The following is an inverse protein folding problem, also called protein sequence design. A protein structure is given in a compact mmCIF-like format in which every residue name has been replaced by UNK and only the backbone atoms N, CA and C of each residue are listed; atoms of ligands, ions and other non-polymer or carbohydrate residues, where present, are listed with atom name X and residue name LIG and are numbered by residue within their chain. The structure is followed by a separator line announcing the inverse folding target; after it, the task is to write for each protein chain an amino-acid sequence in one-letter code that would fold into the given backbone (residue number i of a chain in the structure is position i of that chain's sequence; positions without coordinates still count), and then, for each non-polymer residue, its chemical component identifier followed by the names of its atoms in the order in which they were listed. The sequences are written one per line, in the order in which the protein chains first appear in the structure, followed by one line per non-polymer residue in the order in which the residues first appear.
data_IF_407535675164
#
_entry.id   IF_407535675164
#
_cell.length_a   1.000
_cell.length_b   1.000
_cell.length_c   1.000
_cell.angle_alpha   90.00
_cell.angle_beta   90.00
_cell.angle_gamma   90.00
#
_symmetry.space_group_name_H-M   'P 1'
#
loop_
_entity.id
_entity.type
_entity.pdbx_description
1 polymer ?
#
# COMPACT_ATOMS: atom_id res chain seq x y z
N UNK A 1 -10.49 4.18 29.53
CA UNK A 1 -8.94 3.02 29.56
C UNK A 1 -9.54 1.65 29.00
N UNK A 2 -9.37 1.03 27.81
CA UNK A 2 -9.27 0.12 27.59
C UNK A 2 -8.53 -0.97 27.93
N UNK A 3 -9.03 -2.10 28.67
CA UNK A 3 -8.68 -3.16 29.06
C UNK A 3 -8.55 -4.06 28.02
N UNK A 4 -7.04 -4.37 27.61
CA UNK A 4 -6.51 -5.72 26.44
C UNK A 4 -7.18 -6.95 27.25
N UNK A 5 -7.71 -7.87 26.74
CA UNK A 5 -7.84 -9.16 27.04
C UNK A 5 -6.73 -10.48 26.06
N UNK A 6 -6.71 -11.49 27.22
CA UNK A 6 -5.66 -12.48 26.25
C UNK A 6 -6.66 -12.95 25.83
N UNK A 7 -5.76 -13.64 24.62
CA UNK A 7 -6.42 -13.51 23.49
C UNK A 7 -7.10 -13.06 22.15
N UNK A 8 -6.77 -11.30 22.53
CA UNK A 8 -7.54 -10.33 21.66
C UNK A 8 -6.91 -9.72 20.67
N UNK A 9 -6.62 -9.40 19.50
CA UNK A 9 -6.10 -9.29 18.55
C UNK A 9 -6.26 -7.60 18.38
N UNK A 10 -4.86 -7.27 18.47
CA UNK A 10 -4.44 -5.85 18.27
C UNK A 10 -3.06 -5.27 17.43
N UNK A 11 -3.30 -4.35 17.03
CA UNK A 11 -2.60 -3.61 16.39
C UNK A 11 -1.31 -2.56 16.98
N UNK A 12 -0.35 -2.53 16.62
CA UNK A 12 0.87 -1.71 16.75
C UNK A 12 0.27 -0.10 16.55
N UNK A 13 0.10 0.85 17.31
CA UNK A 13 0.41 2.49 17.00
C UNK A 13 1.81 2.94 16.16
N UNK A 14 2.71 2.29 16.15
CA UNK A 14 4.11 3.09 16.25
C UNK A 14 4.93 2.01 15.23
N UNK A 15 4.43 0.26 14.85
CA UNK A 15 4.99 -0.43 13.96
C UNK A 15 4.11 -1.09 13.49
N UNK A 16 4.53 -1.75 12.00
CA UNK A 16 3.22 -2.34 11.30
C UNK A 16 3.63 -4.08 11.68
N UNK A 17 1.93 -4.31 11.78
CA UNK A 17 1.71 -5.86 12.03
C UNK A 17 0.77 -6.17 12.72
N UNK A 18 0.14 -7.17 13.00
CA UNK A 18 -1.07 -7.46 14.09
C UNK A 18 -0.27 -8.44 15.12
N UNK A 19 -0.91 -8.56 16.61
CA UNK A 19 -0.33 -9.53 17.14
C UNK A 19 -1.42 -10.33 17.96
N UNK A 20 -1.59 -10.87 18.78
CA UNK A 20 -2.43 -11.37 20.00
C UNK A 20 -1.87 -10.87 20.99
N UNK A 21 -2.86 -10.34 22.09
CA UNK A 21 -2.27 -10.57 23.74
C UNK A 21 -1.99 -11.95 24.32
N UNK A 22 -1.16 -12.21 24.73
CA UNK A 22 -1.07 -13.26 25.56
C UNK A 22 -1.48 -13.06 27.03
N UNK A 23 -0.46 -11.81 27.97
CA UNK A 23 -0.96 -11.69 28.83
C UNK A 23 -1.13 -9.74 29.12
N UNK A 24 -1.84 -9.10 30.35
CA UNK A 24 -1.46 -8.24 30.21
C UNK A 24 -1.25 -8.20 32.05
N UNK A 25 -0.20 -7.26 31.92
CA UNK A 25 0.63 -6.42 33.41
C UNK A 25 0.59 -5.19 33.36
N UNK A 26 -0.54 -5.13 34.42
CA UNK A 26 -0.51 -3.35 34.60
C UNK A 26 -0.43 -2.06 33.02
N UNK A 27 0.44 -1.62 33.27
CA UNK A 27 0.61 -0.87 31.79
C UNK A 27 1.28 -1.56 30.89
N UNK A 28 1.78 -2.78 30.95
CA UNK A 28 2.65 -3.58 29.61
C UNK A 28 1.97 -4.46 29.43
N UNK A 29 1.64 -4.53 28.14
CA UNK A 29 1.28 -5.86 27.75
C UNK A 29 2.09 -7.04 26.96
N UNK A 30 1.74 -8.35 26.84
CA UNK A 30 3.05 -9.40 26.23
C UNK A 30 1.74 -9.68 25.33
N UNK A 31 2.51 -9.23 24.25
CA UNK A 31 2.04 -10.12 22.71
C UNK A 31 2.74 -10.33 21.89
N UNK A 32 2.56 -11.47 21.29
CA UNK A 32 2.62 -12.71 20.31
C UNK A 32 2.53 -12.34 18.62
N UNK A 33 3.63 -11.90 18.16
CA UNK A 33 3.28 -11.58 16.44
C UNK A 33 3.13 -12.67 15.95
N UNK A 34 3.01 -11.71 14.38
CA UNK A 34 2.37 -13.36 13.13
C UNK A 34 3.41 -14.17 13.33
N UNK A 35 4.68 -14.29 13.84
CA UNK A 35 6.17 -14.67 13.48
C UNK A 35 6.25 -15.61 14.72
N UNK A 36 5.03 -15.87 15.93
CA UNK A 36 5.38 -16.13 17.20
C UNK A 36 6.26 -16.17 18.07
N UNK A 37 6.73 -14.86 18.22
CA UNK A 37 7.77 -14.39 19.16
C UNK A 37 6.68 -13.00 19.78
N UNK A 38 7.37 -13.64 21.33
CA UNK A 38 6.63 -12.77 22.28
C UNK A 38 7.30 -11.13 22.49
N UNK A 39 6.34 -10.02 22.97
CA UNK A 39 7.08 -8.74 22.75
C UNK A 39 6.16 -7.91 23.82
N UNK A 40 6.67 -7.51 24.72
CA UNK A 40 6.17 -6.75 25.91
C UNK A 40 6.20 -5.21 25.63
N UNK A 41 4.70 -4.82 25.02
CA UNK A 41 4.37 -3.24 24.49
C UNK A 41 3.60 -2.34 25.60
N UNK A 42 3.98 -1.36 26.02
CA UNK A 42 2.90 -0.47 26.86
C UNK A 42 1.75 -0.55 26.25
N UNK A 43 0.69 -0.34 27.07
CA UNK A 43 -0.72 -0.20 26.84
C UNK A 43 -1.30 0.65 25.69
N UNK A 44 -0.67 1.93 25.52
CA UNK A 44 -1.07 2.95 24.86
C UNK A 44 -0.44 2.79 23.15
N UNK A 45 0.37 1.93 23.17
CA UNK A 45 1.29 1.60 21.61
C UNK A 45 0.19 0.50 21.38
N UNK A 46 -0.92 0.13 21.46
CA UNK A 46 -1.95 -0.92 21.07
C UNK A 46 -3.28 -0.42 20.64
N UNK A 47 -3.22 -0.68 19.62
CA UNK A 47 -5.34 -0.47 19.47
C UNK A 47 -5.93 -1.74 19.08
N UNK A 48 -7.47 -1.88 19.68
CA UNK A 48 -7.54 -3.12 19.26
C UNK A 48 -7.94 -3.52 18.11
N UNK A 49 -7.25 -4.58 17.12
CA UNK A 49 -7.62 -4.86 15.86
C UNK A 49 -8.99 -5.09 15.72
N UNK A 50 -9.66 -4.77 14.83
CA UNK A 50 -11.18 -5.41 14.45
C UNK A 50 -11.40 -6.66 14.17
N UNK A 51 -12.31 -7.29 14.66
CA UNK A 51 -12.43 -8.55 14.24
C UNK A 51 -12.54 -9.06 12.62
N UNK A 52 -11.99 -9.68 12.06
CA UNK A 52 -11.71 -10.02 10.86
C UNK A 52 -12.88 -10.05 9.87
N UNK A 53 -13.87 -11.12 10.96
CA UNK A 53 -15.32 -11.50 10.38
C UNK A 53 -16.34 -9.83 10.12
N UNK A 54 -15.39 -9.02 11.10
CA UNK A 54 -16.27 -7.45 11.24
C UNK A 54 -15.86 -6.64 9.89
N UNK A 55 -14.79 -6.90 10.00
CA UNK A 55 -13.81 -6.13 9.16
C UNK A 55 -14.24 -6.71 7.78
N UNK A 56 -14.61 -8.00 7.29
CA UNK A 56 -14.55 -8.55 6.40
C UNK A 56 -16.28 -8.41 5.93
N UNK A 57 -17.05 -8.07 7.05
CA UNK A 57 -18.43 -7.49 6.75
C UNK A 57 -18.60 -6.28 6.83
N UNK A 58 -17.53 -5.14 7.03
CA UNK A 58 -17.45 -4.10 6.51
C UNK A 58 -16.62 -3.35 5.48
N UNK A 59 -15.89 -4.91 4.83
CA UNK A 59 -15.92 -4.43 3.09
C UNK A 59 -16.30 -5.54 2.22
N UNK A 60 -17.66 -5.74 2.99
CA UNK A 60 -18.81 -6.77 2.26
C UNK A 60 -19.32 -6.59 1.09
N UNK A 61 -19.51 -6.96 -0.21
CA UNK A 61 -20.05 -6.94 -1.75
C UNK A 61 -20.18 -5.54 -2.00
N UNK A 62 -20.43 -4.81 -1.22
CA UNK A 62 -20.86 -3.23 -1.31
C UNK A 62 -19.25 -2.30 -1.69
N UNK A 63 -17.99 -2.77 -2.29
CA UNK A 63 -16.79 -1.71 -2.18
C UNK A 63 -17.79 -0.89 -2.89
N UNK A 64 -17.91 0.77 -2.27
CA UNK A 64 -18.52 1.80 -3.03
C UNK A 64 -17.72 1.87 -4.22
N UNK A 65 -18.10 1.94 -5.85
CA UNK A 65 -17.15 2.50 -6.65
C UNK A 65 -16.56 3.55 -6.54
N UNK A 66 -15.41 3.48 -5.74
CA UNK A 66 -14.06 4.74 -5.16
C UNK A 66 -14.20 5.52 -6.56
N UNK A 67 -14.11 5.53 -7.72
CA UNK A 67 -14.55 6.85 -8.57
C UNK A 67 -15.71 7.48 -9.03
N UNK A 68 -16.77 6.72 -8.12
CA UNK A 68 -18.31 7.58 -8.13
C UNK A 68 -18.22 8.45 -6.93
N UNK A 69 -17.36 7.72 -5.37
CA UNK A 69 -17.43 8.72 -4.40
C UNK A 69 -16.24 9.78 -4.52
N UNK A 70 -15.19 9.34 -5.17
CA UNK A 70 -14.20 10.59 -5.82
C UNK A 70 -14.57 11.51 -6.31
N UNK A 71 -16.01 11.46 -7.33
CA UNK A 71 -16.84 12.14 -8.16
C UNK A 71 -17.46 12.90 -7.35
N UNK A 72 -17.86 12.55 -6.42
CA UNK A 72 -18.55 13.31 -5.31
C UNK A 72 -17.87 14.22 -4.67
N UNK A 73 -16.65 13.99 -4.07
CA UNK A 73 -16.08 14.29 -2.78
C UNK A 73 -15.18 15.71 -3.50
N UNK A 74 -14.68 15.19 -4.41
CA UNK A 74 -13.73 16.29 -5.47
C UNK A 74 -14.10 17.24 -6.46
N UNK A 75 -15.42 16.58 -6.66
CA UNK A 75 -16.39 17.39 -8.02
C UNK A 75 -15.27 16.74 -9.46
N UNK A 76 -16.52 16.79 -10.57
CA UNK A 76 -16.25 16.21 -11.69
C UNK A 76 -15.23 17.06 -12.56
N UNK A 77 -15.51 18.01 -12.18
CA UNK A 77 -14.23 19.30 -12.98
C UNK A 77 -13.01 18.96 -12.86
N UNK A 78 -12.54 18.47 -11.08
CA UNK A 78 -11.08 19.01 -10.65
C UNK A 78 -11.14 17.58 -11.06
N UNK A 79 -11.60 16.12 -10.87
CA UNK A 79 -11.26 14.75 -11.18
C UNK A 79 -10.36 14.86 -12.79
N UNK A 80 -11.05 15.49 -13.84
CA UNK A 80 -10.74 15.70 -15.00
C UNK A 80 -9.69 16.08 -15.31
N UNK A 81 -9.30 17.45 -14.47
CA UNK A 81 -8.18 17.71 -14.29
C UNK A 81 -6.78 17.87 -14.08
N UNK A 82 -7.14 16.96 -12.67
CA UNK A 82 -6.29 15.92 -12.55
C UNK A 82 -6.02 14.93 -13.13
N UNK A 83 -6.40 13.91 -13.34
CA UNK A 83 -6.04 13.03 -14.13
C UNK A 83 -5.32 13.24 -15.47
N UNK A 84 -5.65 14.53 -16.35
CA UNK A 84 -5.23 14.84 -17.39
C UNK A 84 -3.85 15.84 -17.33
N UNK A 85 -3.43 16.35 -15.97
CA UNK A 85 -2.31 16.38 -15.00
C UNK A 85 -1.41 15.37 -15.05
N UNK A 86 -1.83 14.73 -14.44
CA UNK A 86 -1.49 13.14 -14.48
C UNK A 86 -0.80 12.41 -15.95
N UNK A 87 -2.11 12.26 -16.67
CA UNK A 87 -1.46 11.58 -18.17
C UNK A 87 0.11 12.66 -18.48
N UNK A 88 -0.13 13.95 -18.57
CA UNK A 88 0.62 15.21 -19.43
C UNK A 88 2.06 14.82 -18.70
N UNK A 89 2.07 14.65 -16.73
CA UNK A 89 2.92 14.66 -16.40
C UNK A 89 3.82 12.78 -16.60
N UNK A 90 3.02 12.02 -16.89
CA UNK A 90 3.50 10.15 -17.45
C UNK A 90 3.29 9.62 -18.55
N UNK A 91 2.93 10.43 -19.40
CA UNK A 91 2.88 9.82 -20.74
C UNK A 91 4.33 10.43 -21.56
N UNK A 92 5.11 12.06 -20.74
CA UNK A 92 6.12 11.93 -21.30
C UNK A 92 7.48 11.99 -20.46
N UNK A 93 7.19 10.68 -19.26
CA UNK A 93 8.01 9.92 -18.84
C UNK A 93 8.82 8.84 -19.72
N UNK A 94 9.44 9.42 -20.81
CA UNK A 94 10.18 8.14 -21.40
C UNK A 94 11.36 7.59 -20.73
N UNK A 95 10.61 6.26 -20.61
CA UNK A 95 11.48 5.11 -19.89
C UNK A 95 12.92 5.46 -20.61
N UNK A 96 14.10 5.76 -19.78
CA UNK A 96 15.16 6.03 -20.00
C UNK A 96 15.66 4.78 -20.56
N UNK A 97 16.15 4.84 -21.58
CA UNK A 97 17.24 3.36 -22.25
C UNK A 97 17.97 2.79 -21.08
N UNK A 98 17.20 2.36 -20.76
CA UNK A 98 17.66 1.17 -19.08
C UNK A 98 18.52 0.13 -19.79
N UNK A 99 19.80 -0.24 -19.49
CA UNK A 99 20.18 -1.36 -20.09
C UNK A 99 20.10 -2.82 -19.58
N UNK A 100 19.52 -3.57 -20.89
CA UNK A 100 18.69 -4.53 -20.70
C UNK A 100 19.17 -5.71 -19.91
N UNK A 101 20.08 -6.01 -18.80
CA UNK A 101 20.53 -6.60 -18.05
C UNK A 101 20.29 -6.55 -16.30
N UNK A 102 19.70 -5.35 -15.93
CA UNK A 102 19.42 -5.11 -14.59
C UNK A 102 18.49 -4.36 -14.80
N UNK A 103 16.88 -4.34 -15.50
CA UNK A 103 16.04 -3.40 -15.54
C UNK A 103 15.49 -3.61 -14.53
N UNK A 104 15.36 -3.20 -13.90
CA UNK A 104 14.33 -2.11 -12.90
C UNK A 104 13.77 -0.96 -12.42
N UNK A 105 12.81 -0.58 -12.21
CA UNK A 105 12.77 0.70 -12.15
C UNK A 105 12.46 0.91 -10.76
N UNK A 106 12.25 2.69 -10.41
CA UNK A 106 11.93 2.88 -9.29
C UNK A 106 10.56 3.50 -9.34
N UNK A 107 9.77 3.68 -8.75
CA UNK A 107 8.74 4.68 -8.72
C UNK A 107 8.15 5.41 -7.61
N UNK A 108 8.20 6.48 -7.64
CA UNK A 108 7.86 7.38 -6.37
C UNK A 108 6.19 7.92 -6.42
N UNK A 109 5.61 7.19 -5.22
CA UNK A 109 3.93 7.22 -5.25
C UNK A 109 3.79 8.53 -4.09
N UNK A 110 4.78 9.19 -4.02
CA UNK A 110 4.79 10.47 -2.88
C UNK A 110 3.45 11.28 -3.61
N UNK A 111 2.24 11.88 -2.64
CA UNK A 111 1.43 12.63 -3.73
C UNK A 111 2.13 14.05 -4.46
N UNK A 112 2.66 14.58 -3.70
CA UNK A 112 3.70 15.46 -4.19
C UNK A 112 4.21 15.52 -5.69
N UNK A 113 4.86 14.36 -5.89
CA UNK A 113 5.29 13.61 -7.33
C UNK A 113 4.05 13.55 -8.23
N UNK A 114 3.02 13.24 -7.67
CA UNK A 114 1.74 12.32 -8.66
C UNK A 114 0.67 14.16 -9.11
N UNK A 115 0.64 14.98 -8.23
CA UNK A 115 0.37 16.15 -8.78
C UNK A 115 0.60 17.28 -7.45
N UNK A 116 0.40 18.73 -9.20
CA UNK A 116 1.24 19.95 -8.39
C UNK A 116 0.53 20.41 -7.09
N UNK A 117 -0.52 20.17 -7.13
CA UNK A 117 -1.45 21.19 -6.24
C UNK A 117 -2.90 19.96 -5.29
N UNK A 118 -1.94 19.87 -3.74
CA UNK A 118 -2.50 18.86 -3.09
C UNK A 118 -3.60 19.50 -2.22
N UNK A 119 -3.73 20.46 -2.05
CA UNK A 119 -4.70 21.85 -1.31
C UNK A 119 -5.86 21.40 -1.46
N UNK A 120 -6.77 21.01 -0.55
CA UNK A 120 -8.33 20.72 -0.53
C UNK A 120 -8.31 18.93 -1.20
N UNK A 121 -7.34 18.48 -1.32
CA UNK A 121 -7.52 16.85 -1.18
C UNK A 121 -7.75 16.02 -0.17
N UNK A 122 -8.99 15.13 -0.26
CA UNK A 122 -9.02 14.68 0.88
C UNK A 122 -8.32 12.96 0.78
N UNK A 123 -8.00 12.52 1.84
CA UNK A 123 -6.95 11.57 2.14
C UNK A 123 -7.05 9.98 1.23
N UNK A 124 -8.65 9.82 1.36
CA UNK A 124 -8.99 9.03 0.23
C UNK A 124 -9.12 9.27 -1.14
N UNK A 125 -8.68 10.46 -1.07
CA UNK A 125 -8.26 10.97 -2.77
C UNK A 125 -7.16 10.67 -3.08
N UNK A 126 -6.36 11.11 -2.30
CA UNK A 126 -4.99 11.23 -2.78
C UNK A 126 -4.44 9.59 -2.79
N UNK A 127 -5.23 8.83 -1.84
CA UNK A 127 -4.57 6.89 -1.97
C UNK A 127 -5.06 6.57 -3.02
N UNK A 128 -6.33 7.41 -4.12
CA UNK A 128 -6.69 6.96 -5.11
C UNK A 128 -6.04 7.18 -6.26
N UNK A 129 -5.14 8.00 -5.93
CA UNK A 129 -4.27 8.42 -7.23
C UNK A 129 -3.19 7.60 -7.06
N UNK A 130 -2.97 7.69 -5.80
CA UNK A 130 -1.23 7.09 -5.62
C UNK A 130 -1.58 5.38 -5.59
N UNK A 131 -2.22 4.86 -6.02
CA UNK A 131 -3.10 3.58 -6.29
C UNK A 131 -3.34 2.99 -7.53
N UNK A 132 -3.59 4.25 -8.75
CA UNK A 132 -4.54 4.42 -9.72
C UNK A 132 -2.48 4.28 -10.30
N UNK A 133 -2.07 5.45 -10.10
CA UNK A 133 -0.32 5.82 -10.87
C UNK A 133 0.59 3.88 -9.72
N UNK A 134 0.59 3.32 -9.12
CA UNK A 134 0.74 1.98 -8.49
C UNK A 134 0.82 0.84 -10.27
N UNK A 135 -0.94 0.96 -9.99
CA UNK A 135 -1.66 -0.24 -11.21
C UNK A 135 -1.04 0.10 -12.40
N UNK A 136 -1.13 1.14 -13.23
CA UNK A 136 -0.39 1.78 -14.23
C UNK A 136 0.95 1.75 -14.33
N UNK A 137 1.38 1.86 -13.30
CA UNK A 137 3.08 0.99 -13.32
C UNK A 137 3.40 -0.59 -13.63
N UNK A 138 2.65 -0.83 -12.61
CA UNK A 138 2.65 -2.37 -12.89
C UNK A 138 2.35 -2.83 -14.18
N UNK A 139 1.15 -2.16 -14.85
CA UNK A 139 1.47 -2.56 -16.42
C UNK A 139 2.60 -2.38 -16.85
N UNK A 140 2.91 -1.36 -17.18
CA UNK A 140 4.11 -0.74 -17.43
C UNK A 140 5.27 -1.66 -17.47
N UNK A 141 5.65 -2.58 -16.52
CA UNK A 141 6.45 -3.10 -15.93
C UNK A 141 6.26 -4.42 -16.38
N UNK A 142 5.32 -4.84 -16.26
CA UNK A 142 4.79 -6.17 -16.73
C UNK A 142 5.16 -6.18 -18.57
N UNK A 143 4.68 -4.86 -19.28
CA UNK A 143 4.48 -5.07 -20.68
C UNK A 143 5.85 -4.68 -20.90
N UNK A 144 6.97 -3.95 -20.20
CA UNK A 144 8.42 -4.09 -20.48
C UNK A 144 9.14 -4.80 -20.06
N UNK A 145 8.46 -6.21 -19.58
CA UNK A 145 9.36 -7.50 -19.48
C UNK A 145 10.63 -6.97 -17.62
N UNK A 146 10.30 -5.74 -16.98
CA UNK A 146 11.12 -5.58 -16.13
C UNK A 146 11.16 -6.93 -15.23
N UNK A 147 12.15 -6.96 -14.93
CA UNK A 147 12.48 -8.19 -13.35
C UNK A 147 11.97 -7.78 -11.71
N UNK A 148 12.11 -6.11 -12.02
CA UNK A 148 12.24 -5.70 -10.48
C UNK A 148 11.56 -4.46 -10.64
N UNK A 149 10.49 -4.22 -9.76
CA UNK A 149 10.42 -2.41 -9.40
C UNK A 149 10.49 -2.06 -8.13
N UNK A 150 10.55 -0.78 -7.60
CA UNK A 150 10.98 -0.44 -6.12
C UNK A 150 9.46 0.66 -6.26
N UNK A 151 8.25 0.80 -5.54
CA UNK A 151 7.93 1.59 -4.92
C UNK A 151 7.69 2.03 -3.78
N UNK A 152 8.15 3.48 -4.12
CA UNK A 152 8.45 4.53 -3.13
C UNK A 152 7.29 5.12 -2.47
N UNK A 153 6.79 4.54 -1.27
CA UNK A 153 5.67 5.16 -0.29
C UNK A 153 5.54 5.64 0.84
N UNK A 154 6.87 6.17 1.28
CA UNK A 154 6.75 6.93 2.37
C UNK A 154 6.66 5.76 3.97
N UNK A 155 7.11 6.23 4.49
CA UNK A 155 6.72 5.43 5.79
C UNK A 155 5.16 6.10 6.73
N UNK A 156 5.10 7.02 6.82
CA UNK A 156 3.27 7.69 7.46
C UNK A 156 2.47 6.86 8.26
N UNK A 157 1.39 6.31 8.03
CA UNK A 157 0.70 5.57 9.09
C UNK A 157 0.29 4.08 8.66
N UNK A 158 1.42 3.99 7.20
CA UNK A 158 1.31 2.30 6.66
C UNK A 158 -0.22 2.12 5.42
N UNK A 159 -0.64 2.91 5.74
CA UNK A 159 -2.26 2.77 4.73
C UNK A 159 -1.68 2.49 3.17
N UNK A 160 -1.27 3.17 2.62
CA UNK A 160 -0.64 3.30 1.26
C UNK A 160 0.40 2.01 1.14
N UNK A 161 1.34 1.50 2.35
CA UNK A 161 1.99 0.48 1.91
C UNK A 161 0.98 -0.67 2.35
N UNK A 162 0.12 -0.63 2.93
CA UNK A 162 -0.78 -2.02 2.85
C UNK A 162 -1.67 -2.39 1.71
N UNK A 163 -2.53 -0.68 1.25
CA UNK A 163 -2.95 -1.24 -0.31
C UNK A 163 -2.14 -1.87 -1.37
N UNK A 164 -1.31 -1.73 -1.27
CA UNK A 164 -0.11 -2.00 -2.22
C UNK A 164 0.19 -3.50 -1.94
N UNK A 165 0.23 -3.92 -0.72
CA UNK A 165 0.48 -5.50 -0.72
C UNK A 165 -0.32 -6.11 -0.99
N UNK A 166 -1.95 -5.56 -0.70
CA UNK A 166 -2.95 -6.44 -0.61
C UNK A 166 -3.59 -6.61 -2.04
N UNK A 167 -2.83 -4.86 -3.24
CA UNK A 167 -2.82 -5.23 -4.60
C UNK A 167 -2.08 -6.18 -4.95
N UNK A 168 -0.77 -6.59 -4.49
CA UNK A 168 -0.21 -7.16 -5.30
C UNK A 168 -0.89 -8.88 -4.65
N UNK A 169 -1.05 -9.54 -3.95
CA UNK A 169 -1.62 -10.41 -3.43
C UNK A 169 -3.08 -10.87 -4.41
N UNK A 170 -3.78 -9.96 -4.01
CA UNK A 170 -5.12 -10.14 -4.70
C UNK A 170 -4.95 -10.35 -6.49
N UNK A 171 -4.32 -9.24 -6.78
CA UNK A 171 -4.65 -8.83 -8.43
C UNK A 171 -2.76 -9.46 -9.04
N UNK A 172 -1.62 -9.53 -8.23
CA UNK A 172 -0.81 -10.15 -8.70
C UNK A 172 0.37 -11.60 -8.49
N UNK A 173 -0.42 -11.91 -8.53
CA UNK A 173 -0.17 -13.40 -7.58
C UNK A 173 0.91 -14.37 -8.17
N UNK A 174 1.39 -14.11 -9.46
CA UNK A 174 2.62 -13.75 -10.32
C UNK A 174 4.07 -13.45 -10.16
N UNK A 175 3.95 -12.17 -9.11
CA UNK A 175 5.00 -11.63 -8.52
C UNK A 175 5.10 -11.77 -6.97
N UNK A 176 6.34 -11.42 -6.58
CA UNK A 176 6.91 -11.61 -5.04
C UNK A 176 7.29 -10.11 -4.58
N UNK A 177 7.16 -9.80 -3.84
CA UNK A 177 7.06 -8.54 -2.87
C UNK A 177 7.67 -8.76 -1.21
N UNK A 178 8.64 -8.01 -1.05
CA UNK A 178 8.97 -7.33 0.24
C UNK A 178 9.65 -6.19 0.20
N UNK A 179 9.80 -6.01 1.62
CA UNK A 179 10.40 -4.72 2.09
C UNK A 179 11.71 -3.91 1.38
N UNK A 180 11.75 -2.76 0.46
CA UNK A 180 13.44 -2.61 -0.63
C UNK A 180 14.42 -2.39 0.44
N UNK A 181 15.22 -2.10 -0.16
CA UNK A 181 16.95 -1.90 0.42
C UNK A 181 16.93 -0.95 1.88
N UNK A 182 16.77 -1.03 3.19
CA UNK A 182 16.60 -0.29 4.10
C UNK A 182 17.46 0.91 3.84
N UNK A 183 18.74 0.51 3.23
CA UNK A 183 20.26 1.71 3.22
C UNK A 183 19.54 2.37 2.40
N UNK A 184 18.99 2.29 1.64
CA UNK A 184 18.84 2.85 0.35
C UNK A 184 17.73 3.68 0.58
N UNK A 185 16.32 2.99 0.67
CA UNK A 185 15.25 3.29 1.02
C UNK A 185 14.40 3.71 2.09
N UNK A 186 14.97 3.79 3.47
CA UNK A 186 14.29 3.04 4.81
C UNK A 186 13.67 2.31 5.09
N UNK A 187 12.21 2.34 5.53
CA UNK A 187 11.41 1.91 5.50
C UNK A 187 10.18 1.86 4.31
N UNK A 188 10.15 3.14 3.56
CA UNK A 188 9.31 3.66 3.01
C UNK A 188 9.39 2.94 1.64
N UNK A 189 9.28 1.67 1.33
CA UNK A 189 9.51 1.53 0.04
C UNK A 189 8.97 0.18 0.37
N UNK A 190 8.48 -0.73 -1.08
CA UNK A 190 7.97 -2.45 -1.55
C UNK A 190 8.70 -2.32 -2.70
N UNK A 191 9.59 -3.41 -2.91
CA UNK A 191 10.07 -4.07 -3.80
C UNK A 191 9.39 -5.37 -4.41
N UNK A 192 9.14 -5.13 -6.16
CA UNK A 192 8.38 -5.94 -6.16
C UNK A 192 9.28 -6.77 -7.65
N UNK A 193 9.23 -8.12 -7.87
CA UNK A 193 9.84 -9.18 -8.42
C UNK A 193 8.56 -9.51 -9.07
N UNK A 194 8.91 -9.37 -10.50
CA UNK A 194 8.08 -10.04 -11.12
C UNK A 194 8.84 -11.28 -12.03
N UNK A 195 7.64 -12.83 -11.89
CA UNK A 195 8.16 -13.42 -12.25
C UNK A 195 7.85 -13.81 -14.02
N UNK A 196 8.51 -14.70 -14.93
CA UNK A 196 8.18 -14.62 -16.30
C UNK A 196 6.90 -14.86 -16.81
N UNK A 197 5.95 -16.05 -15.64
CA UNK A 197 4.50 -15.64 -15.86
C UNK A 197 3.75 -14.29 -15.73
N UNK A 198 4.16 -13.65 -14.91
CA UNK A 198 3.68 -12.30 -15.11
C UNK A 198 3.63 -10.90 -16.26
N UNK A 199 4.74 -11.67 -17.30
CA UNK A 199 4.56 -11.00 -18.64
C UNK A 199 3.62 -11.91 -19.90
N UNK A 200 2.83 -13.16 -19.49
CA UNK A 200 2.31 -13.94 -20.08
C UNK A 200 0.95 -12.83 -19.93
N UNK A 201 0.19 -12.97 -21.27
CA UNK A 201 -1.18 -12.30 -21.28
C UNK A 201 -1.90 -13.31 -20.37
N UNK A 202 -3.01 -12.95 -20.04
CA UNK A 202 -4.48 -13.47 -20.11
C UNK A 202 -5.12 -14.26 -21.11
N UNK A 203 -5.08 -15.68 -20.66
CA UNK A 203 -5.53 -16.66 -21.93
C UNK A 203 -6.90 -16.12 -21.92
N UNK A 204 -7.51 -15.12 -23.41
CA UNK A 204 -8.72 -15.17 -23.47
C UNK A 204 -9.60 -16.65 -23.45
#
# INVERSE_FOLDING_TARGET
MGSFQPGQRVKFLNDVGSATVVRVEGEQVVVEDEDGFERTVGVRELMAAPDPEQEAKSYGDNVPDLAKLLVQEVGEKRMRSLQKEFEVKYHNSKATNMARRDAHMEVDLHIHELVDDQSGLPDRAKLALQMEHFDRMMDIAKREKLRRIVFIHGVGQGVLRHEICTSLEQHHPDCSHRPADPRRYGSGATEVWLGQEAWRKPQE
#
